data_IF_317136907664
#
_entry.id   IF_317136907664
#
_cell.length_a   1.000
_cell.length_b   1.000
_cell.length_c   1.000
_cell.angle_alpha   90.00
_cell.angle_beta   90.00
_cell.angle_gamma   90.00
#
_symmetry.space_group_name_H-M   'P 1'
#
loop_
_entity.id
_entity.type
_entity.pdbx_description
1 polymer ?
#
# COMPACT_ATOMS: atom_id res chain seq x y z
N UNK A 1 13.38 -32.45 -8.88
CA UNK A 1 14.99 -31.69 -8.05
C UNK A 1 14.60 -30.71 -8.14
N UNK A 2 14.17 -29.56 -7.26
CA UNK A 2 14.15 -28.48 -7.34
C UNK A 2 15.17 -27.89 -6.25
N UNK A 3 16.12 -27.09 -7.05
CA UNK A 3 17.14 -26.32 -6.41
C UNK A 3 15.97 -25.14 -5.88
N UNK A 4 16.20 -25.45 -4.41
CA UNK A 4 15.58 -23.72 -3.54
C UNK A 4 16.73 -22.85 -3.62
N UNK A 5 16.58 -22.00 -3.85
CA UNK A 5 18.03 -20.95 -4.37
C UNK A 5 17.61 -20.13 -2.42
N UNK A 6 18.51 -20.86 -2.16
CA UNK A 6 18.55 -20.02 -0.49
C UNK A 6 19.13 -18.72 -0.62
N UNK A 7 19.02 -17.31 -0.70
CA UNK A 7 19.38 -15.99 -0.97
C UNK A 7 19.98 -15.90 0.39
N UNK A 8 21.26 -15.55 0.70
CA UNK A 8 22.27 -15.32 1.99
C UNK A 8 21.55 -13.71 1.98
N UNK A 9 21.43 -13.90 3.43
CA UNK A 9 20.89 -12.77 3.98
C UNK A 9 22.36 -11.85 4.40
N UNK A 10 22.65 -11.15 4.10
CA UNK A 10 23.65 -10.10 4.41
C UNK A 10 23.98 -8.80 3.54
N UNK A 11 23.12 -7.93 3.95
CA UNK A 11 24.46 -6.28 3.28
C UNK A 11 24.27 -5.93 1.88
N UNK A 12 23.48 -6.58 1.09
CA UNK A 12 23.09 -6.40 -0.41
C UNK A 12 22.03 -4.91 -0.18
N UNK A 13 22.52 -3.67 -0.18
CA UNK A 13 21.16 -2.63 -0.55
C UNK A 13 20.13 -2.90 -1.26
N UNK A 14 19.32 -2.97 -1.16
CA UNK A 14 18.10 -3.05 -1.98
C UNK A 14 17.89 -2.01 -2.83
N UNK A 15 19.10 -2.49 -3.79
CA UNK A 15 19.15 -1.30 -5.33
C UNK A 15 17.76 -1.50 -5.58
N UNK A 16 17.48 0.14 -6.10
CA UNK A 16 15.89 -0.03 -6.72
C UNK A 16 15.59 -1.23 -8.40
N UNK A 17 16.55 -1.55 -8.84
CA UNK A 17 16.37 -2.61 -9.93
C UNK A 17 16.47 -3.93 -9.21
N UNK A 18 16.89 -4.28 -7.98
CA UNK A 18 16.70 -5.42 -6.99
C UNK A 18 15.02 -5.57 -6.53
N UNK A 19 14.51 -4.21 -6.43
CA UNK A 19 13.04 -4.03 -5.55
C UNK A 19 12.22 -4.42 -7.26
N UNK A 20 12.60 -3.23 -7.73
CA UNK A 20 11.67 -3.63 -9.44
C UNK A 20 11.47 -5.29 -9.89
N UNK A 21 12.99 -6.05 -10.16
CA UNK A 21 12.80 -7.27 -10.35
C UNK A 21 11.83 -8.31 -9.19
N UNK A 22 11.76 -7.68 -7.88
CA UNK A 22 11.19 -8.29 -7.26
C UNK A 22 9.82 -8.35 -7.00
N UNK A 23 9.04 -7.66 -7.97
CA UNK A 23 7.64 -7.56 -7.74
C UNK A 23 6.92 -8.37 -8.85
N UNK A 24 5.81 -8.86 -7.94
CA UNK A 24 5.19 -9.92 -7.96
C UNK A 24 5.62 -11.24 -7.55
N UNK A 25 6.94 -11.41 -7.14
CA UNK A 25 7.34 -12.41 -5.97
C UNK A 25 6.90 -12.70 -4.94
N UNK A 26 6.68 -13.54 -4.07
CA UNK A 26 6.57 -13.86 -3.08
C UNK A 26 7.76 -13.91 -2.17
N UNK A 27 8.09 -13.41 -1.26
CA UNK A 27 9.57 -13.16 -0.24
C UNK A 27 8.42 -13.23 1.29
N UNK A 28 10.06 -13.09 1.97
CA UNK A 28 9.82 -13.50 3.62
C UNK A 28 10.74 -12.38 4.07
N UNK A 29 10.20 -12.34 5.13
CA UNK A 29 11.32 -11.21 5.88
C UNK A 29 11.06 -11.48 7.83
N UNK A 30 12.34 -11.85 7.86
CA UNK A 30 12.07 -12.54 8.95
C UNK A 30 12.35 -11.03 9.92
N UNK A 31 10.89 -10.60 10.93
CA UNK A 31 11.35 -9.39 11.45
C UNK A 31 11.95 -9.01 12.98
N UNK A 32 13.14 -10.21 13.11
CA UNK A 32 13.81 -10.88 14.16
C UNK A 32 15.07 -10.41 13.74
N UNK A 33 15.21 -10.15 12.44
CA UNK A 33 16.45 -10.54 11.78
C UNK A 33 16.90 -9.12 10.93
N UNK A 34 15.35 -8.26 10.44
CA UNK A 34 15.72 -6.83 9.52
C UNK A 34 14.31 -6.33 9.81
N UNK A 35 15.17 -4.85 9.94
CA UNK A 35 13.96 -3.92 10.45
C UNK A 35 12.76 -3.72 9.38
N UNK A 36 11.52 -4.07 10.23
CA UNK A 36 10.50 -4.28 9.85
C UNK A 36 9.47 -3.07 9.72
N UNK A 37 9.62 -2.19 8.80
CA UNK A 37 8.04 -1.00 9.19
C UNK A 37 7.03 -1.45 8.73
N UNK A 38 6.42 -1.92 9.31
CA UNK A 38 5.18 -2.63 9.37
C UNK A 38 4.18 -2.00 9.30
N UNK A 39 2.57 -1.69 8.55
CA UNK A 39 1.45 -0.88 8.86
C UNK A 39 0.32 -1.61 8.35
N UNK A 40 -0.65 -1.35 9.28
CA UNK A 40 -2.52 -2.45 8.69
C UNK A 40 -3.14 -1.27 8.54
N UNK A 41 -2.95 -0.21 9.32
CA UNK A 41 -4.25 1.08 8.98
C UNK A 41 -3.37 2.75 8.88
N UNK A 42 -4.23 3.37 8.34
CA UNK A 42 -4.13 4.72 8.33
C UNK A 42 -3.21 5.13 9.03
N UNK A 43 -3.70 5.25 10.44
CA UNK A 43 -3.04 5.16 11.69
C UNK A 43 -1.89 5.09 12.46
N UNK A 44 -1.35 4.15 12.13
CA UNK A 44 -0.43 3.10 12.92
C UNK A 44 0.48 3.63 12.74
N UNK A 45 1.60 3.52 13.94
CA UNK A 45 3.18 4.43 13.75
C UNK A 45 4.64 3.30 13.50
N UNK A 46 5.17 3.33 12.94
CA UNK A 46 6.55 2.96 12.73
C UNK A 46 7.96 3.88 13.03
N UNK A 47 8.28 3.84 14.17
CA UNK A 47 9.47 4.15 14.32
C UNK A 47 9.60 5.58 14.63
N UNK A 48 8.11 5.86 15.13
CA UNK A 48 7.76 6.82 15.49
C UNK A 48 7.37 7.84 14.31
N UNK A 49 7.24 7.52 13.15
CA UNK A 49 6.99 8.55 12.06
C UNK A 49 5.02 7.25 11.81
N UNK A 50 4.05 8.27 11.77
CA UNK A 50 2.78 8.26 11.16
C UNK A 50 3.26 7.53 9.82
N UNK A 51 2.54 6.34 9.55
CA UNK A 51 3.02 5.35 8.50
C UNK A 51 1.80 5.33 7.79
N UNK A 52 1.15 6.50 7.48
CA UNK A 52 -0.19 7.07 6.30
C UNK A 52 0.00 6.22 5.12
N UNK A 53 0.65 5.42 4.61
CA UNK A 53 1.29 4.79 3.65
C UNK A 53 0.50 3.77 2.68
N UNK A 54 -0.85 3.42 3.28
CA UNK A 54 -1.59 2.26 2.71
C UNK A 54 -2.52 3.46 1.46
N UNK A 55 -2.70 3.01 0.52
CA UNK A 55 -2.94 3.70 -0.52
C UNK A 55 -4.46 4.07 -0.49
N UNK A 56 -5.38 3.24 0.66
CA UNK A 56 -6.49 4.08 0.68
C UNK A 56 -6.81 5.27 1.80
N UNK A 57 -5.36 5.50 2.45
CA UNK A 57 -5.21 6.53 3.29
C UNK A 57 -5.49 8.01 2.68
N UNK A 58 -6.38 8.95 2.68
CA UNK A 58 -6.97 10.05 2.47
C UNK A 58 -5.90 11.02 2.80
N UNK A 59 -5.97 12.27 2.81
CA UNK A 59 -4.92 12.98 3.40
C UNK A 59 -4.11 13.95 2.38
N UNK A 60 -3.50 13.33 1.65
CA UNK A 60 -2.59 13.18 0.61
C UNK A 60 -3.31 13.57 -1.31
N UNK A 61 -3.89 14.10 -1.30
CA UNK A 61 -5.01 14.52 -2.63
C UNK A 61 -3.78 15.04 -3.37
N UNK A 62 -4.16 14.88 -4.93
CA UNK A 62 -3.04 15.04 -6.07
C UNK A 62 -4.05 15.19 -7.42
N UNK A 63 -2.63 15.89 -8.01
CA UNK A 63 -3.88 16.26 -9.61
C UNK A 63 -3.19 15.31 -10.17
N UNK A 64 -4.15 14.56 -11.32
CA UNK A 64 -3.70 13.21 -12.76
C UNK A 64 -4.20 13.28 -13.47
N UNK A 65 -4.59 13.35 -14.80
CA UNK A 65 -5.27 13.35 -15.75
C UNK A 65 -6.69 14.21 -15.86
N UNK A 66 -6.24 15.62 -15.41
CA UNK A 66 -7.39 16.78 -15.07
C UNK A 66 -8.37 16.53 -13.97
N UNK A 67 -7.74 16.01 -13.39
CA UNK A 67 -9.31 15.65 -11.73
C UNK A 67 -7.90 15.74 -10.80
N UNK A 68 -8.66 16.19 -9.33
CA UNK A 68 -8.10 15.62 -8.18
C UNK A 68 -8.44 14.33 -7.62
N UNK A 69 -7.53 13.71 -7.17
CA UNK A 69 -7.41 12.27 -6.49
C UNK A 69 -7.55 12.25 -5.03
N UNK A 70 -8.06 12.08 -4.00
CA UNK A 70 -8.31 11.85 -2.61
C UNK A 70 -7.41 10.77 -2.22
N UNK A 71 -7.19 9.88 -3.07
CA UNK A 71 -6.52 8.90 -2.76
C UNK A 71 -5.89 7.94 -3.80
N UNK A 72 -4.52 7.15 -3.42
CA UNK A 72 -4.21 6.36 -4.52
C UNK A 72 -5.37 5.23 -4.79
N UNK A 73 -6.07 4.53 -4.14
CA UNK A 73 -6.99 3.65 -4.30
C UNK A 73 -7.97 3.95 -5.60
N UNK A 74 -8.54 4.87 -5.09
CA UNK A 74 -9.36 5.17 -6.16
C UNK A 74 -8.94 5.37 -7.76
N UNK A 75 -7.87 5.96 -8.01
CA UNK A 75 -7.32 6.28 -8.60
C UNK A 75 -6.55 4.86 -9.32
N UNK A 76 -6.11 4.04 -8.80
CA UNK A 76 -5.64 2.57 -9.09
C UNK A 76 -7.13 2.17 -9.70
N UNK A 77 -8.19 1.71 -8.92
CA UNK A 77 -9.78 1.05 -9.07
C UNK A 77 -10.54 1.86 -10.33
N UNK A 78 -10.03 3.20 -10.40
CA UNK A 78 -10.46 3.66 -11.96
C UNK A 78 -9.53 2.89 -12.90
N UNK A 79 -8.51 2.51 -12.97
CA UNK A 79 -7.41 1.29 -13.73
C UNK A 79 -8.42 0.49 -14.34
N UNK A 80 -8.90 -0.11 -12.96
CA UNK A 80 -9.72 -1.70 -13.50
C UNK A 80 -10.94 -1.55 -14.55
N UNK A 81 -11.27 -0.51 -14.87
CA UNK A 81 -12.62 0.16 -15.23
C UNK A 81 -12.01 1.42 -16.69
N UNK A 82 -11.25 1.07 -17.30
CA UNK A 82 -10.13 1.87 -18.12
C UNK A 82 -10.24 1.53 -19.41
N UNK A 83 -11.34 1.21 -20.26
CA UNK A 83 -11.50 0.45 -21.15
C UNK A 83 -12.02 1.94 -22.18
N UNK A 84 -12.20 2.23 -23.26
CA UNK A 84 -13.17 3.35 -24.01
C UNK A 84 -14.68 3.52 -24.18
N UNK A 85 -15.11 1.90 -22.80
CA UNK A 85 -16.45 2.53 -23.02
C UNK A 85 -17.42 3.22 -22.18
N UNK A 86 -18.49 3.69 -22.28
CA UNK A 86 -19.51 4.88 -21.39
C UNK A 86 -19.67 4.40 -20.39
N UNK A 87 -19.77 2.90 -20.57
CA UNK A 87 -19.93 1.80 -19.09
C UNK A 87 -18.94 2.37 -17.82
N UNK A 88 -17.63 2.16 -18.30
CA UNK A 88 -16.62 2.34 -17.92
C UNK A 88 -15.81 4.14 -17.25
N UNK A 89 -16.43 4.36 -18.13
CA UNK A 89 -16.74 6.12 -17.90
C UNK A 89 -17.49 6.55 -16.41
N UNK A 90 -18.85 6.11 -16.70
CA UNK A 90 -19.96 6.17 -16.12
C UNK A 90 -19.24 5.40 -14.28
N UNK A 91 -18.84 4.30 -14.71
CA UNK A 91 -18.13 3.73 -13.50
C UNK A 91 -17.50 4.49 -12.80
N UNK A 92 -16.00 5.01 -13.62
CA UNK A 92 -15.19 5.95 -12.78
C UNK A 92 -15.60 6.99 -12.66
N UNK A 93 -16.85 7.64 -12.72
CA UNK A 93 -17.59 8.71 -12.49
C UNK A 93 -18.13 8.60 -10.86
N UNK A 94 -19.22 7.78 -10.58
CA UNK A 94 -19.70 7.28 -9.74
C UNK A 94 -18.86 6.70 -8.89
N UNK A 95 -17.25 5.97 -9.03
CA UNK A 95 -16.37 5.81 -7.61
C UNK A 95 -15.09 7.68 -7.40
N UNK A 96 -15.31 8.61 -8.55
CA UNK A 96 -14.51 9.28 -8.31
C UNK A 96 -15.16 10.10 -7.19
N UNK A 97 -16.51 9.96 -7.29
CA UNK A 97 -17.61 11.08 -6.23
C UNK A 97 -17.73 10.08 -4.85
N UNK A 98 -16.84 9.04 -4.59
CA UNK A 98 -16.73 8.51 -3.27
C UNK A 98 -16.10 9.07 -2.33
N UNK A 99 -16.55 9.45 -1.12
CA UNK A 99 -15.71 10.28 -0.29
C UNK A 99 -14.35 9.40 0.51
N UNK A 100 -14.06 7.86 -0.08
CA UNK A 100 -12.55 7.30 0.09
C UNK A 100 -12.70 6.53 -0.87
N UNK A 101 -11.47 5.94 -0.48
CA UNK A 101 -10.77 4.38 -1.48
C UNK A 101 -11.64 3.55 -0.97
N UNK A 102 -11.42 3.29 0.57
CA UNK A 102 -12.18 2.11 1.07
C UNK A 102 -13.99 2.01 0.59
N UNK A 103 -14.93 3.37 0.32
CA UNK A 103 -16.01 3.50 -0.31
C UNK A 103 -16.21 3.30 -1.70
N UNK A 104 -15.34 4.14 -1.83
CA UNK A 104 -15.11 3.11 -3.82
C UNK A 104 -15.27 2.18 -3.86
N UNK A 105 -14.13 1.23 -2.98
CA UNK A 105 -14.00 0.04 -3.32
C UNK A 105 -15.57 -1.03 -2.92
N UNK A 106 -15.94 -0.72 -1.57
CA UNK A 106 -16.84 -1.16 -1.52
C UNK A 106 -17.99 -1.23 -1.92
N UNK A 107 -18.73 0.05 -2.25
CA UNK A 107 -19.75 0.18 -3.03
C UNK A 107 -19.81 -0.27 -4.58
N UNK A 108 -18.96 0.95 -4.83
CA UNK A 108 -18.39 0.75 -6.44
C UNK A 108 -17.67 -0.47 -7.31
N UNK A 109 -16.94 -0.93 -6.84
CA UNK A 109 -16.28 -2.24 -7.73
C UNK A 109 -16.79 -2.96 -7.37
N UNK A 110 -17.05 -3.47 -5.67
CA UNK A 110 -18.15 -4.62 -5.56
C UNK A 110 -19.67 -4.87 -6.57
N UNK A 111 -20.44 -3.48 -6.49
CA UNK A 111 -21.31 -4.03 -7.80
C UNK A 111 -21.41 -3.75 -9.03
N UNK A 112 -20.12 -3.37 -9.57
CA UNK A 112 -19.46 -3.63 -11.43
C UNK A 112 -18.32 -4.33 -11.39
N UNK A 113 -18.34 -5.14 -10.28
CA UNK A 113 -17.38 -6.19 -10.42
C UNK A 113 -17.20 -7.32 -11.73
N UNK A 114 -18.37 -7.48 -12.32
CA UNK A 114 -18.48 -8.28 -13.76
C UNK A 114 -18.04 -7.41 -14.75
N UNK A 115 -18.01 -6.58 -14.79
CA UNK A 115 -17.44 -5.16 -15.78
C UNK A 115 -15.69 -4.85 -15.43
N UNK A 116 -14.98 -5.72 -15.15
CA UNK A 116 -13.49 -5.43 -14.84
C UNK A 116 -12.94 -5.36 -15.91
N UNK A 117 -11.82 -5.25 -15.89
CA UNK A 117 -10.78 -5.79 -17.60
C UNK A 117 -9.94 -6.73 -16.89
N UNK A 118 -10.65 -7.65 -17.99
CA UNK A 118 -10.30 -9.10 -18.28
C UNK A 118 -8.87 -9.05 -17.85
N UNK A 119 -8.20 -8.28 -18.52
CA UNK A 119 -6.18 -7.99 -18.74
C UNK A 119 -5.61 -7.64 -17.70
N UNK A 120 -6.75 -7.03 -16.54
CA UNK A 120 -6.14 -5.83 -15.81
C UNK A 120 -4.77 -6.65 -15.10
N UNK A 121 -4.59 -7.93 -14.67
CA UNK A 121 -3.60 -8.89 -13.64
C UNK A 121 -2.67 -8.45 -14.45
N UNK A 122 -2.70 -8.62 -15.73
CA UNK A 122 -1.48 -8.44 -16.55
C UNK A 122 -0.61 -7.20 -15.88
N UNK A 123 -1.30 -5.59 -16.05
CA UNK A 123 -0.50 -4.78 -15.91
C UNK A 123 -0.61 -3.73 -14.31
N UNK A 124 -1.87 -4.66 -13.39
CA UNK A 124 -2.13 -4.24 -12.43
C UNK A 124 -0.73 -3.50 -11.35
N UNK A 125 0.53 -4.12 -11.56
CA UNK A 125 1.59 -3.99 -10.21
C UNK A 125 1.88 -2.61 -11.15
N UNK A 126 2.40 -2.46 -12.46
CA UNK A 126 2.92 -1.51 -13.12
C UNK A 126 1.84 -0.21 -12.90
N UNK A 127 0.90 -0.55 -13.46
CA UNK A 127 -0.32 0.62 -12.90
C UNK A 127 -0.21 1.10 -11.53
N UNK A 128 -0.62 0.84 -10.59
CA UNK A 128 -0.10 0.76 -9.20
C UNK A 128 1.24 1.41 -9.14
N UNK A 129 2.20 1.15 -9.44
CA UNK A 129 3.45 1.95 -9.74
C UNK A 129 3.41 3.13 -9.71
N UNK A 130 2.77 3.14 -11.24
CA UNK A 130 3.01 4.68 -11.69
C UNK A 130 1.61 5.33 -10.78
N UNK A 131 0.47 4.90 -10.60
CA UNK A 131 -0.36 5.30 -9.33
C UNK A 131 0.71 6.43 -8.08
N UNK A 132 0.83 5.31 -7.54
CA UNK A 132 1.89 5.93 -6.92
C UNK A 132 3.18 6.98 -6.73
N UNK A 133 3.57 6.69 -7.94
CA UNK A 133 4.64 7.36 -8.30
C UNK A 133 3.90 9.26 -8.76
N UNK A 134 2.75 9.00 -9.15
CA UNK A 134 1.90 10.62 -9.93
C UNK A 134 1.61 10.82 -7.82
N UNK A 135 1.17 10.21 -7.16
CA UNK A 135 0.94 10.42 -5.66
C UNK A 135 2.41 10.97 -5.02
N UNK A 136 3.57 10.92 -5.63
CA UNK A 136 4.53 11.01 -4.75
C UNK A 136 5.25 12.79 -5.88
N UNK A 137 4.79 12.71 -7.01
CA UNK A 137 5.09 14.08 -7.62
C UNK A 137 4.04 15.36 -7.43
N UNK A 138 2.74 14.67 -7.02
CA UNK A 138 1.50 15.33 -7.08
C UNK A 138 1.54 16.02 -5.65
N UNK A 139 2.10 15.38 -4.42
CA UNK A 139 1.64 15.85 -3.06
C UNK A 139 3.28 15.47 -2.32
N UNK A 140 3.84 16.81 -2.36
CA UNK A 140 5.37 16.92 -1.15
C UNK A 140 4.87 16.59 0.11
N UNK A 141 4.24 16.61 0.88
CA UNK A 141 4.29 16.23 1.87
C UNK A 141 4.02 14.41 2.07
N UNK A 142 3.14 13.96 1.39
CA UNK A 142 3.15 12.35 1.15
C UNK A 142 4.89 11.96 0.74
N UNK A 143 5.75 12.73 -0.30
CA UNK A 143 6.88 12.30 -0.55
C UNK A 143 8.01 12.67 0.38
N UNK A 144 7.64 14.07 1.09
CA UNK A 144 8.31 13.67 2.42
C UNK A 144 8.28 13.07 3.24
N UNK A 145 7.47 12.29 4.02
CA UNK A 145 7.37 11.83 4.44
C UNK A 145 7.64 10.30 3.89
N UNK A 146 7.30 9.99 3.04
CA UNK A 146 8.11 8.97 2.22
C UNK A 146 9.46 8.51 2.77
N UNK A 147 10.22 9.71 2.29
CA UNK A 147 11.99 9.61 2.28
C UNK A 147 12.06 9.93 3.69
N UNK A 148 11.09 10.70 4.89
CA UNK A 148 11.66 10.03 6.16
C UNK A 148 11.65 8.38 6.82
N UNK A 149 11.43 7.56 5.88
CA UNK A 149 11.25 5.78 6.27
C UNK A 149 12.90 6.29 6.00
N UNK A 150 13.33 5.04 7.19
CA UNK A 150 14.48 4.51 7.55
C UNK A 150 14.91 3.88 6.20
N UNK A 151 16.16 4.12 5.55
CA UNK A 151 16.70 3.15 4.22
C UNK A 151 16.49 2.19 4.35
N UNK A 152 16.88 1.49 5.29
CA UNK A 152 17.24 0.22 5.91
C UNK A 152 15.88 -0.47 6.03
N UNK A 153 14.77 0.01 6.59
CA UNK A 153 13.67 -0.63 6.72
C UNK A 153 12.86 -1.00 5.82
N UNK A 154 12.54 -2.37 5.94
CA UNK A 154 11.75 -2.78 4.66
C UNK A 154 10.57 -2.27 5.07
N UNK A 155 9.36 -1.71 4.03
CA UNK A 155 8.07 -1.39 4.57
C UNK A 155 6.93 -2.44 3.70
N UNK A 156 6.21 -2.38 5.02
CA UNK A 156 5.84 -3.91 4.82
C UNK A 156 3.64 -3.65 4.86
N UNK A 157 3.24 -3.71 4.43
CA UNK A 157 1.84 -3.74 4.70
C UNK A 157 1.28 -4.98 4.90
N UNK A 158 0.73 -5.07 6.50
CA UNK A 158 0.32 -6.25 7.05
C UNK A 158 -0.94 -6.37 6.92
N UNK A 159 -1.38 -7.47 6.09
CA UNK A 159 -2.58 -8.08 5.50
C UNK A 159 -3.17 -9.38 6.34
N UNK A 160 -2.60 -9.38 7.77
CA UNK A 160 -2.59 -10.65 8.22
C UNK A 160 -4.21 -10.81 8.58
N UNK A 161 -5.13 -9.95 8.84
CA UNK A 161 -6.74 -9.76 8.77
C UNK A 161 -7.81 -9.73 8.31
N UNK A 162 -6.69 -9.51 6.97
CA UNK A 162 -7.94 -9.42 5.77
C UNK A 162 -8.11 -10.22 5.19
N UNK A 163 -9.34 -10.60 4.70
CA UNK A 163 -10.46 -11.60 4.22
C UNK A 163 -10.30 -11.77 2.75
N UNK A 164 -8.84 -11.23 1.36
CA UNK A 164 -9.81 -10.88 0.06
C UNK A 164 -8.58 -11.79 -0.48
N UNK A 165 -8.86 -12.43 -1.79
CA UNK A 165 -7.81 -12.95 -2.30
C UNK A 165 -6.53 -12.59 -2.84
N UNK A 166 -6.41 -10.91 -3.01
CA UNK A 166 -5.25 -10.20 -3.26
C UNK A 166 -4.44 -10.07 -2.25
N UNK A 167 -4.94 -10.56 -0.67
CA UNK A 167 -4.10 -9.74 0.26
C UNK A 167 -2.46 -9.76 0.49
N UNK A 168 -2.12 -11.13 -0.27
CA UNK A 168 -0.84 -11.58 -0.01
C UNK A 168 0.18 -10.68 -1.54
N UNK A 169 -1.18 -10.32 -2.47
CA UNK A 169 -0.20 -9.72 -3.45
C UNK A 169 -0.22 -8.50 -3.45
N UNK A 170 -0.77 -7.82 -2.41
CA UNK A 170 -0.07 -6.30 -2.07
C UNK A 170 0.52 -5.93 -0.67
N UNK A 171 0.37 -6.82 0.25
CA UNK A 171 0.77 -7.24 1.51
C UNK A 171 1.89 -8.23 2.20
N UNK A 172 1.82 -8.64 3.53
CA UNK A 172 2.21 -9.73 3.75
C UNK A 172 0.99 -10.56 5.11
N UNK A 173 1.31 -11.87 5.54
CA UNK A 173 0.88 -11.98 6.63
C UNK A 173 1.94 -12.43 7.79
N UNK A 174 1.59 -11.83 8.70
CA UNK A 174 2.59 -12.42 10.13
C UNK A 174 1.71 -12.59 11.25
N UNK A 175 1.12 -13.79 11.60
CA UNK A 175 0.05 -14.71 12.77
C UNK A 175 0.82 -14.22 14.26
N UNK A 176 2.21 -14.64 13.89
CA UNK A 176 2.73 -14.45 15.63
C UNK A 176 2.89 -13.04 15.63
N UNK A 177 2.75 -11.90 14.94
CA UNK A 177 3.10 -10.31 15.23
C UNK A 177 1.20 -10.19 15.95
N UNK A 178 0.59 -10.80 14.89
CA UNK A 178 -0.86 -10.27 15.39
C UNK A 178 -1.29 -10.56 16.24
N UNK A 179 -0.96 -11.82 16.63
CA UNK A 179 -1.34 -12.60 18.17
C UNK A 179 -1.08 -11.46 19.28
N UNK A 180 0.67 -11.47 19.45
CA UNK A 180 1.43 -11.13 20.01
C UNK A 180 0.23 -9.10 20.26
N UNK A 181 -0.12 -8.54 18.98
CA UNK A 181 -0.63 -7.55 19.51
C UNK A 181 -1.94 -7.80 20.04
N UNK A 182 -2.73 -8.31 19.78
CA UNK A 182 -3.74 -8.92 20.11
C UNK A 182 -4.08 -9.24 21.44
N UNK A 183 -3.15 -9.81 21.76
CA UNK A 183 -3.07 -9.80 23.60
C UNK A 183 -2.69 -8.63 24.09
N UNK A 184 -1.52 -7.67 23.92
CA UNK A 184 -0.98 -6.63 24.12
C UNK A 184 -2.03 -5.40 23.91
N UNK A 185 -3.20 -5.32 22.89
CA UNK A 185 -4.23 -4.52 22.70
C UNK A 185 -5.52 -4.67 23.78
N UNK A 186 -5.58 -6.28 24.67
CA UNK A 186 -6.24 -6.45 26.04
C UNK A 186 -5.29 -5.57 27.20
N UNK A 187 -4.22 -5.94 26.96
CA UNK A 187 -3.63 -5.70 28.32
C UNK A 187 -3.53 -4.19 29.05
N UNK A 188 -2.88 -3.43 27.57
CA UNK A 188 -3.03 -1.70 27.19
C UNK A 188 -4.94 -1.36 27.74
N UNK A 189 -5.79 -2.32 27.48
CA UNK A 189 -7.17 -1.30 27.29
C UNK A 189 -7.60 -1.63 28.74
N UNK A 190 -7.57 -2.85 29.53
CA UNK A 190 -8.01 -3.25 31.31
C UNK A 190 -6.95 -2.38 31.72
N UNK A 191 -5.47 -2.00 31.80
CA UNK A 191 -4.86 -0.85 32.22
C UNK A 191 -5.10 0.21 32.16
N UNK A 192 -5.56 1.13 31.37
CA UNK A 192 -6.32 2.04 31.15
C UNK A 192 -7.28 2.29 31.37
N UNK A 193 -8.19 1.46 31.34
CA UNK A 193 -9.80 1.53 32.05
C UNK A 193 -9.96 1.65 33.66
N UNK A 194 -8.66 0.86 34.45
CA UNK A 194 -8.30 0.71 35.77
C UNK A 194 -7.98 2.20 36.12
N UNK A 195 -6.81 2.40 35.17
CA UNK A 195 -6.22 3.72 35.98
C UNK A 195 -7.41 4.83 35.96
N UNK A 196 -8.43 4.91 34.66
CA UNK A 196 -9.08 6.01 34.33
C UNK A 196 -10.82 5.40 33.80
N UNK A 197 -11.45 4.89 34.55
CA UNK A 197 -12.55 4.43 34.15
C UNK A 197 -13.11 5.27 33.46
N UNK A 198 -13.07 6.55 33.40
CA UNK A 198 -13.71 7.32 32.19
C UNK A 198 -13.15 8.13 30.79
N UNK A 199 -11.77 7.09 30.63
CA UNK A 199 -11.35 7.62 29.41
C UNK A 199 -12.02 7.70 28.10
N UNK A 200 -12.06 8.72 27.18
CA UNK A 200 -12.50 8.99 26.56
C UNK A 200 -12.01 8.28 25.20
N UNK A 201 -13.10 7.72 24.35
CA UNK A 201 -12.87 6.43 23.33
C UNK A 201 -11.35 6.99 22.48
N UNK A 202 -11.07 7.85 22.16
CA UNK A 202 -10.45 8.65 21.04
C UNK A 202 -8.99 8.66 21.84
N UNK A 203 -9.03 8.50 22.96
CA UNK A 203 -7.69 8.55 24.09
C UNK A 203 -7.68 7.34 24.10
N UNK A 204 -8.59 6.29 24.35
CA UNK A 204 -7.79 4.97 24.20
C UNK A 204 -7.12 4.52 22.86
N UNK A 205 -7.74 4.74 22.23
CA UNK A 205 -7.60 3.93 20.68
C UNK A 205 -6.10 4.46 20.31
N UNK A 206 -5.59 6.11 20.59
CA UNK A 206 -4.54 6.59 20.57
C UNK A 206 -2.97 5.79 21.55
N UNK A 207 -3.68 5.12 22.92
CA UNK A 207 -3.17 4.75 23.43
C UNK A 207 -2.53 3.57 22.88
N UNK A 208 -3.56 2.63 22.77
CA UNK A 208 -3.43 1.04 21.83
C UNK A 208 -2.75 1.24 20.87
N UNK A 209 -2.61 2.27 20.07
CA UNK A 209 -2.00 2.09 18.54
C UNK A 209 -0.17 2.05 19.47
N UNK A 210 -0.41 3.48 20.10
CA UNK A 210 1.10 3.88 20.53
C UNK A 210 1.82 3.03 20.91
N UNK A 211 1.52 1.77 21.77
CA UNK A 211 1.53 0.73 22.52
C UNK A 211 2.10 -0.50 21.46
N UNK A 212 1.12 -0.63 20.88
CA UNK A 212 0.97 -2.03 20.03
C UNK A 212 1.83 -1.89 18.76
N UNK A 213 1.73 -0.59 18.13
CA UNK A 213 2.93 -0.18 16.88
C UNK A 213 4.50 -0.62 17.70
N UNK A 214 4.97 -0.75 19.14
CA UNK A 214 5.93 -0.77 19.45
C UNK A 214 6.33 -2.63 19.47
N UNK A 215 5.26 -2.62 19.09
CA UNK A 215 5.84 -4.51 18.66
C UNK A 215 6.28 -4.65 17.41
N UNK A 216 7.48 -4.89 16.96
CA UNK A 216 7.27 -5.16 15.27
C UNK A 216 8.45 -6.23 14.83
N UNK A 217 8.68 -6.90 15.58
CA UNK A 217 10.78 -7.39 16.10
C UNK A 217 10.00 -8.97 16.05
N UNK A 218 8.95 -9.46 15.47
CA UNK A 218 8.27 -10.68 16.16
C UNK A 218 7.87 -11.58 14.85
N UNK A 219 8.20 -12.83 14.48
CA UNK A 219 7.55 -13.40 13.29
C UNK A 219 8.51 -13.32 11.88
N UNK A 220 7.59 -13.86 10.64
CA UNK A 220 7.88 -13.90 9.77
C UNK A 220 6.79 -13.45 9.16
N UNK A 221 6.83 -12.26 8.37
CA UNK A 221 6.27 -11.84 6.93
C UNK A 221 6.24 -12.55 5.83
N UNK A 222 4.88 -13.05 5.04
CA UNK A 222 5.20 -13.90 4.12
C UNK A 222 4.23 -13.17 3.15
N UNK A 223 4.63 -12.79 1.92
CA UNK A 223 3.21 -12.61 1.13
C UNK A 223 4.68 -11.77 -0.39
N UNK A 224 3.91 -11.12 -1.35
CA UNK A 224 4.59 -10.51 -2.50
C UNK A 224 4.90 -9.44 -2.14
N UNK A 225 4.38 -8.64 -1.18
CA UNK A 225 4.31 -7.07 -0.43
C UNK A 225 4.47 -5.73 -1.65
N UNK A 226 3.79 -5.93 -2.57
CA UNK A 226 4.11 -5.24 -3.84
C UNK A 226 3.57 -4.08 -3.40
N UNK A 227 2.79 -3.68 -2.08
CA UNK A 227 3.17 -2.17 -2.21
C UNK A 227 4.03 -1.41 -1.03
N UNK A 228 4.39 -2.51 -0.60
CA UNK A 228 5.48 -2.03 0.25
C UNK A 228 6.67 -1.66 -0.23
N UNK A 229 6.85 -2.90 -1.53
CA UNK A 229 8.09 -2.83 -2.66
C UNK A 229 7.98 -1.21 -3.56
N UNK A 230 6.69 -1.02 -3.95
CA UNK A 230 6.32 0.22 -4.39
C UNK A 230 6.37 1.48 -3.92
N UNK A 231 6.19 1.26 -2.58
CA UNK A 231 6.90 2.19 -1.92
C UNK A 231 8.25 2.48 -1.55
N UNK A 232 9.12 1.45 -1.47
CA UNK A 232 10.49 1.72 -1.27
C UNK A 232 11.28 2.00 -2.41
N UNK A 233 10.92 1.32 -3.74
CA UNK A 233 10.80 2.07 -5.21
C UNK A 233 10.65 3.64 -4.91
N UNK A 234 9.52 3.92 -4.49
CA UNK A 234 9.40 5.58 -5.37
C UNK A 234 10.25 6.47 -4.05
N UNK A 235 10.67 5.87 -3.21
CA UNK A 235 11.87 6.33 -1.57
C UNK A 235 12.81 6.46 -2.53
N UNK A 236 13.57 5.39 -2.45
CA UNK A 236 14.70 5.34 -3.43
C UNK A 236 15.16 6.43 -4.11
N UNK A 237 13.80 5.99 -5.45
CA UNK A 237 13.90 7.32 -6.52
C UNK A 237 13.93 9.03 -6.18
N UNK A 238 13.09 9.29 -5.32
CA UNK A 238 12.55 10.58 -4.71
C UNK A 238 14.09 10.39 -3.97
N UNK A 239 14.98 10.03 -3.34
CA UNK A 239 16.50 10.32 -2.51
C UNK A 239 17.44 10.89 -3.74
N UNK A 240 17.14 10.10 -4.69
CA UNK A 240 17.98 9.63 -6.01
C UNK A 240 17.69 10.61 -7.15
N UNK A 241 16.98 11.52 -6.93
CA UNK A 241 16.08 12.70 -7.92
C UNK A 241 15.73 11.89 -9.23
N UNK A 242 15.61 10.56 -9.43
CA UNK A 242 15.36 9.81 -10.40
C UNK A 242 13.89 9.38 -10.82
N UNK A 243 13.24 9.05 -11.52
CA UNK A 243 12.05 8.16 -11.70
C UNK A 243 11.84 6.89 -11.24
N UNK A 244 11.16 5.69 -11.08
CA UNK A 244 10.95 4.65 -11.12
C UNK A 244 11.19 3.94 -12.35
N UNK A 245 11.51 3.12 -12.90
CA UNK A 245 11.51 2.48 -13.94
C UNK A 245 10.13 2.07 -14.30
N UNK A 246 9.36 2.66 -14.81
CA UNK A 246 7.85 1.63 -15.40
C UNK A 246 7.72 1.39 -16.57
N UNK A 247 7.22 0.32 -16.90
CA UNK A 247 6.92 -0.15 -18.41
C UNK A 247 5.79 0.91 -18.87
N UNK A 248 6.19 1.87 -19.32
CA UNK A 248 5.64 2.87 -20.16
C UNK A 248 5.18 1.98 -21.60
N UNK A 249 5.66 1.22 -22.11
CA UNK A 249 5.09 0.74 -23.39
C UNK A 249 3.99 -0.80 -23.10
N UNK A 250 4.32 -0.76 -21.59
CA UNK A 250 3.08 -2.10 -21.51
C UNK A 250 1.67 -1.38 -21.22
N UNK A 251 1.75 0.07 -20.20
CA UNK A 251 0.75 0.35 -20.02
C UNK A 251 -0.25 1.27 -21.16
N UNK A 252 0.85 1.83 -22.21
CA UNK A 252 0.28 2.76 -23.18
C UNK A 252 -0.25 1.25 -24.43
N UNK A 253 0.29 0.01 -24.48
CA UNK A 253 -0.69 -0.93 -25.11
C UNK A 253 -1.96 -1.54 -24.49
N UNK A 254 -1.80 -1.11 -23.31
CA UNK A 254 -3.63 -1.52 -22.52
C UNK A 254 -4.91 -0.36 -22.69
N UNK A 255 -4.57 0.72 -23.48
CA UNK A 255 -5.49 1.82 -23.51
C UNK A 255 -6.01 2.32 -22.49
N UNK A 256 -5.07 2.42 -21.53
CA UNK A 256 -5.77 2.68 -20.19
C UNK A 256 -6.62 4.41 -20.42
N UNK A 257 -8.04 4.29 -20.35
CA UNK A 257 -8.92 5.74 -20.41
C UNK A 257 -9.18 5.95 -19.03
N UNK A 258 -8.72 7.18 -18.77
CA UNK A 258 -9.37 7.75 -17.13
C UNK A 258 -10.48 8.88 -17.23
N UNK A 259 -11.60 8.84 -16.91
CA UNK A 259 -12.67 10.08 -17.06
C UNK A 259 -12.79 10.02 -18.79
N UNK A 260 -12.94 8.90 -19.71
CA UNK A 260 -13.15 9.42 -20.65
C UNK A 260 -11.86 9.36 -21.91
N UNK A 261 -10.38 9.83 -21.35
CA UNK A 261 -9.89 10.30 -21.67
C UNK A 261 -8.82 9.02 -21.54
N UNK A 262 -8.27 8.76 -22.82
CA UNK A 262 -6.89 8.18 -22.93
C UNK A 262 -5.97 8.46 -22.40
N UNK A 263 -5.18 7.62 -21.94
CA UNK A 263 -3.77 8.37 -21.24
C UNK A 263 -2.88 7.73 -22.33
N UNK A 264 -1.83 8.47 -22.63
CA UNK A 264 -0.30 8.53 -23.15
C UNK A 264 0.61 8.75 -22.11
N UNK A 265 1.46 7.75 -22.29
CA UNK A 265 2.16 7.51 -21.11
C UNK A 265 3.99 7.95 -22.10
N UNK A 266 4.94 9.47 -22.07
CA UNK A 266 5.80 9.57 -22.55
C UNK A 266 6.59 9.02 -21.76
#
# INVERSE_FOLDING_TARGET
>A
MNTLSSTSCGSDRLTVNNLINSLGRVERYDATQIHCCSFAKASDIADGVDVRLTNMAGGYPFEFGGATWRDSETLYLCGEFSDSSEKHLAIQEEMHRQTSGYAAKRFIKTKYKSHMRQDFADFRIQWMLYVVWQKCNGNAEFANKLTQIPHDAVIIENTTKERCDTKEVWGCSNKALTDRRDELEKEVVARAKAENPNIKKAALERLVIKETCKVNDIGVFVGENNLGKILMICRECLVQGTEPHIDYALLDSKNIHLLGKRLTFA
#
